data_IF_520891272655
#
_entry.id   IF_520891272655
#
_cell.length_a   1.000
_cell.length_b   1.000
_cell.length_c   1.000
_cell.angle_alpha   90.00
_cell.angle_beta   90.00
_cell.angle_gamma   90.00
#
_symmetry.space_group_name_H-M   'P 1'
#
loop_
_entity.id
_entity.type
_entity.pdbx_description
1 polymer ?
#
# COMPACT_ATOMS: atom_id res chain seq x y z
N UNK A 1 -4.72 74.06 5.51
CA UNK A 1 -3.55 73.45 6.18
C UNK A 1 -3.55 71.99 6.52
N UNK A 2 -4.04 71.13 5.88
CA UNK A 2 -4.24 69.45 5.64
C UNK A 2 -2.82 68.99 5.50
N UNK A 3 -2.00 68.26 6.65
CA UNK A 3 -1.07 67.85 6.59
C UNK A 3 -1.72 66.46 7.25
N UNK A 4 -2.33 65.14 7.14
CA UNK A 4 -2.82 64.30 7.91
C UNK A 4 -2.77 63.37 6.65
N UNK A 5 -1.85 63.10 6.37
CA UNK A 5 -1.32 61.74 5.29
C UNK A 5 -0.25 61.42 5.07
N UNK A 6 -0.03 60.60 5.70
CA UNK A 6 1.53 59.57 5.39
C UNK A 6 1.46 58.45 6.58
N UNK A 7 -0.06 57.83 6.63
CA UNK A 7 -0.26 56.56 7.48
C UNK A 7 0.66 55.75 6.78
N UNK A 8 1.70 55.23 7.58
CA UNK A 8 2.70 54.01 7.17
C UNK A 8 2.12 52.99 6.90
N UNK A 9 1.85 52.56 5.05
CA UNK A 9 1.65 51.88 4.46
C UNK A 9 2.85 50.14 5.05
N UNK A 10 3.95 50.40 5.42
CA UNK A 10 4.89 49.28 5.63
C UNK A 10 4.17 49.18 7.01
N UNK A 11 3.77 50.34 8.04
CA UNK A 11 3.26 49.47 9.07
C UNK A 11 1.80 48.47 8.98
N UNK A 12 1.20 49.30 8.61
CA UNK A 12 -0.54 48.01 7.66
C UNK A 12 0.92 47.05 7.10
N UNK A 13 1.29 46.58 6.58
CA UNK A 13 1.98 45.71 5.78
C UNK A 13 2.78 44.30 6.70
N UNK A 14 2.93 45.10 7.80
CA UNK A 14 3.88 44.11 9.25
C UNK A 14 2.94 43.73 9.77
N UNK A 15 1.87 44.33 10.00
CA UNK A 15 0.89 43.82 10.96
C UNK A 15 -0.21 42.45 10.41
N UNK A 16 -0.22 43.05 8.80
CA UNK A 16 -1.11 41.82 8.24
C UNK A 16 -0.48 40.77 8.11
N UNK A 17 1.10 40.61 7.80
CA UNK A 17 1.64 39.61 7.86
C UNK A 17 1.89 38.57 9.32
N UNK A 18 2.05 39.63 10.36
CA UNK A 18 1.84 38.93 11.75
C UNK A 18 0.79 38.37 12.29
N UNK A 19 -0.35 38.91 11.84
CA UNK A 19 -1.86 38.08 11.89
C UNK A 19 -2.20 37.16 11.05
N UNK A 20 -1.67 36.92 9.95
CA UNK A 20 -1.40 35.56 9.03
C UNK A 20 -0.73 34.43 9.61
N UNK A 21 0.81 34.95 9.95
CA UNK A 21 1.37 33.77 10.65
C UNK A 21 0.62 33.86 12.11
N UNK A 22 -0.15 34.69 13.05
CA UNK A 22 -1.21 33.61 13.94
C UNK A 22 -2.04 33.07 13.62
N UNK A 23 -2.48 33.57 12.65
CA UNK A 23 -3.70 32.48 11.89
C UNK A 23 -3.49 31.25 11.69
N UNK A 24 -2.22 31.29 10.69
CA UNK A 24 -1.45 29.48 10.39
C UNK A 24 -1.33 28.87 11.92
N UNK A 25 -0.72 29.60 12.56
CA UNK A 25 -0.44 28.95 14.30
C UNK A 25 -1.54 28.18 14.80
N UNK A 26 -2.69 29.11 14.89
CA UNK A 26 -3.83 28.60 15.68
C UNK A 26 -4.51 27.64 14.37
N UNK A 27 -4.77 27.76 13.51
CA UNK A 27 -5.51 26.63 12.37
C UNK A 27 -4.04 25.10 13.14
N UNK A 28 -2.87 25.74 12.71
CA UNK A 28 -1.94 24.18 13.48
C UNK A 28 -2.33 23.63 14.78
N UNK A 29 -2.97 24.42 15.68
CA UNK A 29 -2.95 24.36 16.88
C UNK A 29 -4.61 23.03 16.74
N UNK A 30 -5.19 23.78 16.38
CA UNK A 30 -6.78 22.82 16.09
C UNK A 30 -6.22 21.68 15.48
N UNK A 31 -5.86 21.51 14.37
CA UNK A 31 -5.31 20.30 13.35
C UNK A 31 -4.90 19.15 14.40
N UNK A 32 -4.03 20.20 15.45
CA UNK A 32 -3.33 18.80 16.14
C UNK A 32 -4.16 18.64 17.12
N UNK A 33 -4.80 19.17 18.00
CA UNK A 33 -5.23 19.02 19.46
C UNK A 33 -7.13 18.62 18.86
N UNK A 34 -7.87 19.11 17.80
CA UNK A 34 -8.92 18.87 18.10
C UNK A 34 -9.51 18.11 17.28
N UNK A 35 -8.58 17.52 16.09
CA UNK A 35 -8.46 16.98 14.55
C UNK A 35 -7.68 15.72 15.06
N UNK A 36 -7.19 15.47 15.87
CA UNK A 36 -6.22 14.67 16.22
C UNK A 36 -5.17 14.02 14.55
N UNK A 37 -4.73 15.32 13.95
CA UNK A 37 -3.90 15.43 12.82
C UNK A 37 -2.42 14.91 13.55
N UNK A 38 -1.85 14.28 12.62
CA UNK A 38 -0.52 13.99 12.68
C UNK A 38 0.26 15.41 12.48
N UNK A 39 1.24 15.62 13.97
CA UNK A 39 2.11 16.77 13.62
C UNK A 39 2.08 17.11 12.28
N UNK A 40 2.87 16.24 11.41
CA UNK A 40 3.72 16.52 9.87
C UNK A 40 2.34 16.77 8.65
N UNK A 41 1.44 16.20 9.08
CA UNK A 41 0.00 16.24 8.45
C UNK A 41 -0.32 17.82 8.98
N UNK A 42 -0.24 18.53 9.59
CA UNK A 42 -1.30 19.79 10.45
C UNK A 42 -0.36 20.78 9.61
N UNK A 43 1.33 20.16 10.01
CA UNK A 43 2.47 21.30 9.46
C UNK A 43 2.17 21.46 8.11
N UNK A 44 1.91 20.70 6.89
CA UNK A 44 1.80 20.88 5.54
C UNK A 44 0.30 21.70 5.46
N UNK A 45 -0.46 21.04 6.36
CA UNK A 45 -1.69 22.12 5.90
C UNK A 45 -1.78 23.68 6.13
N UNK A 46 -1.30 23.72 7.15
CA UNK A 46 -1.52 25.06 7.95
C UNK A 46 -0.12 25.91 7.10
N UNK A 47 0.60 25.21 6.14
CA UNK A 47 1.80 25.86 5.92
C UNK A 47 2.79 26.94 6.98
N UNK A 48 3.33 25.66 7.82
CA UNK A 48 4.11 26.26 8.77
C UNK A 48 5.09 24.83 8.70
N UNK A 49 6.62 25.57 8.74
CA UNK A 49 7.46 24.47 8.90
C UNK A 49 8.11 23.58 9.93
N UNK A 50 8.28 22.78 10.24
CA UNK A 50 8.70 21.29 11.16
C UNK A 50 8.66 22.31 11.70
N UNK A 51 9.81 22.77 12.38
CA UNK A 51 10.54 23.17 13.46
C UNK A 51 9.94 24.09 14.22
N UNK A 52 9.45 25.26 13.40
CA UNK A 52 8.20 25.78 14.07
C UNK A 52 6.94 25.36 14.44
N UNK A 53 6.35 24.06 14.07
CA UNK A 53 5.62 23.68 15.31
C UNK A 53 5.86 22.65 15.51
N UNK A 54 6.86 22.12 16.21
CA UNK A 54 7.70 21.89 17.42
C UNK A 54 7.57 22.94 17.95
N UNK A 55 7.98 24.20 17.98
CA UNK A 55 8.22 25.01 18.94
C UNK A 55 6.81 25.61 19.55
N UNK A 56 6.14 25.69 18.87
CA UNK A 56 4.59 25.88 18.61
C UNK A 56 3.79 25.58 19.64
N UNK A 57 4.21 23.76 19.79
CA UNK A 57 3.45 22.75 20.30
C UNK A 57 4.13 23.10 21.93
N UNK A 58 5.56 22.75 22.02
CA UNK A 58 6.32 22.95 23.39
C UNK A 58 6.01 24.42 24.29
N UNK A 59 5.69 25.29 23.23
CA UNK A 59 5.17 26.70 24.12
C UNK A 59 3.79 26.37 24.50
N UNK A 60 2.31 25.76 23.65
CA UNK A 60 1.50 25.54 24.14
C UNK A 60 1.31 24.48 24.81
N UNK A 61 2.14 23.34 25.15
CA UNK A 61 2.26 22.45 25.97
C UNK A 61 2.77 23.21 27.53
N UNK A 62 3.58 24.26 27.30
CA UNK A 62 3.76 24.98 28.82
C UNK A 62 2.83 25.40 29.17
N UNK A 63 2.13 25.91 28.35
CA UNK A 63 1.06 27.11 28.96
C UNK A 63 -0.68 26.06 29.42
N UNK A 64 -0.80 25.17 28.98
CA UNK A 64 -1.76 24.38 28.94
C UNK A 64 -0.81 23.12 29.88
N UNK A 65 -2.00 23.22 31.01
CA UNK A 65 -2.02 21.51 31.79
C UNK A 65 -2.73 20.56 30.76
N UNK A 66 -1.64 20.31 29.55
CA UNK A 66 -1.60 18.59 29.09
C UNK A 66 -0.93 18.21 29.79
N UNK A 67 -1.50 17.07 30.47
CA UNK A 67 -0.96 15.88 31.70
C UNK A 67 0.21 15.83 29.85
N UNK A 68 1.80 16.01 30.44
CA UNK A 68 2.65 15.03 30.35
C UNK A 68 2.48 13.64 29.81
N UNK A 69 1.89 13.71 28.60
CA UNK A 69 1.97 12.11 27.62
C UNK A 69 3.29 11.96 27.40
N UNK A 70 4.13 12.50 27.42
CA UNK A 70 5.35 12.31 26.89
C UNK A 70 5.88 10.64 27.54
N UNK A 71 5.67 10.45 29.61
CA UNK A 71 5.55 9.26 29.66
C UNK A 71 4.88 8.10 28.93
N UNK A 72 3.54 8.93 28.63
CA UNK A 72 2.80 7.63 27.76
C UNK A 72 3.03 7.48 26.25
N UNK A 73 3.77 7.93 25.94
CA UNK A 73 4.36 8.12 24.28
C UNK A 73 5.04 6.71 24.37
N UNK A 74 6.23 7.27 25.54
CA UNK A 74 7.43 6.35 25.72
C UNK A 74 6.74 4.95 26.13
N UNK A 75 5.81 4.84 26.99
CA UNK A 75 5.53 3.58 26.61
C UNK A 75 4.42 3.30 26.11
N UNK A 76 3.86 3.52 25.37
CA UNK A 76 2.76 3.43 24.22
C UNK A 76 4.01 3.15 23.20
N UNK A 77 5.18 3.50 22.73
CA UNK A 77 6.33 2.77 22.12
C UNK A 77 6.54 1.66 22.56
N UNK A 78 6.88 1.66 23.52
CA UNK A 78 7.55 0.39 24.67
C UNK A 78 6.57 -1.05 24.02
N UNK A 79 5.35 -0.07 24.40
CA UNK A 79 4.16 -1.20 23.72
C UNK A 79 4.08 -1.79 22.68
N UNK A 80 4.25 -0.99 21.88
CA UNK A 80 4.46 -1.27 20.48
C UNK A 80 5.32 -2.03 19.99
N UNK A 81 6.66 -2.16 20.49
CA UNK A 81 7.75 -2.94 20.34
C UNK A 81 7.59 -4.35 20.65
N UNK A 82 6.78 -4.16 22.29
CA UNK A 82 6.66 -5.30 23.16
C UNK A 82 5.57 -6.50 22.03
N UNK A 83 5.01 -5.34 21.94
CA UNK A 83 3.07 -6.23 20.80
C UNK A 83 4.10 -6.60 19.57
N UNK A 84 5.30 -5.81 18.68
CA UNK A 84 5.59 -6.26 17.46
C UNK A 84 6.79 -7.58 17.83
N UNK A 85 7.53 -7.52 19.09
CA UNK A 85 8.13 -8.83 19.49
C UNK A 85 7.17 -9.95 19.50
N UNK A 86 6.33 -10.00 20.40
CA UNK A 86 4.97 -11.01 20.72
C UNK A 86 4.48 -11.60 19.44
N UNK A 87 4.65 -10.50 18.08
CA UNK A 87 3.79 -10.94 16.82
C UNK A 87 4.94 -11.83 16.16
N UNK A 88 5.91 -11.23 15.88
CA UNK A 88 6.98 -12.17 15.86
C UNK A 88 7.32 -13.56 16.38
N UNK A 89 7.12 -13.60 17.53
CA UNK A 89 7.35 -14.94 18.04
C UNK A 89 6.20 -16.15 18.03
N UNK A 90 4.84 -15.37 17.85
CA UNK A 90 3.89 -15.78 17.18
C UNK A 90 3.63 -16.35 16.21
N UNK A 91 4.40 -15.77 14.78
CA UNK A 91 4.90 -15.92 13.54
C UNK A 91 5.48 -17.14 13.74
N UNK A 92 6.41 -17.15 14.34
CA UNK A 92 7.54 -18.39 14.31
C UNK A 92 7.52 -19.57 15.13
N UNK A 93 6.30 -19.57 15.99
CA UNK A 93 5.95 -20.21 16.55
C UNK A 93 4.68 -20.80 15.56
N UNK A 94 3.89 -20.43 15.01
CA UNK A 94 3.03 -20.85 13.97
C UNK A 94 3.53 -21.69 13.22
N UNK A 95 4.41 -20.67 12.11
CA UNK A 95 5.55 -21.43 11.04
C UNK A 95 6.12 -22.77 11.66
N UNK A 96 6.65 -22.77 12.89
CA UNK A 96 6.93 -23.89 13.11
C UNK A 96 6.21 -25.40 13.48
N UNK A 97 4.87 -24.79 14.46
CA UNK A 97 3.89 -25.61 14.32
C UNK A 97 3.95 -26.25 13.08
N UNK A 98 3.14 -25.38 11.75
CA UNK A 98 2.72 -25.55 10.78
C UNK A 98 4.03 -26.76 9.71
N UNK A 99 5.10 -26.38 10.24
CA UNK A 99 6.12 -27.75 9.75
C UNK A 99 6.65 -28.89 10.34
N UNK A 100 6.09 -29.13 11.90
CA UNK A 100 5.88 -30.13 12.49
C UNK A 100 4.42 -30.47 11.77
N UNK A 101 3.70 -30.02 11.89
CA UNK A 101 2.61 -30.44 10.70
C UNK A 101 3.04 -31.16 9.80
N UNK A 102 3.23 -30.76 9.29
CA UNK A 102 3.70 -30.75 7.48
C UNK A 102 4.49 -32.31 7.35
N UNK A 103 5.79 -31.84 8.52
CA UNK A 103 6.65 -33.32 8.46
C UNK A 103 5.92 -34.97 9.36
N UNK A 104 5.05 -34.55 10.27
CA UNK A 104 4.26 -35.52 10.41
C UNK A 104 3.22 -36.01 9.33
N UNK A 105 2.70 -35.20 8.96
CA UNK A 105 1.43 -35.17 7.28
C UNK A 105 2.38 -35.69 6.51
N UNK A 106 3.84 -35.38 6.19
CA UNK A 106 4.57 -36.10 5.10
C UNK A 106 5.01 -37.48 5.42
N UNK A 107 5.15 -37.65 6.71
CA UNK A 107 5.41 -39.07 7.14
C UNK A 107 4.30 -40.02 7.47
N UNK A 108 3.12 -39.68 7.64
CA UNK A 108 2.05 -40.92 7.07
C UNK A 108 1.57 -40.87 6.06
N UNK A 109 1.77 -39.75 4.92
CA UNK A 109 1.93 -40.03 3.55
C UNK A 109 2.88 -41.19 3.73
N UNK A 110 4.55 -41.17 3.70
CA UNK A 110 5.30 -41.99 3.49
C UNK A 110 4.79 -43.30 4.14
N UNK A 111 4.14 -43.81 5.32
CA UNK A 111 3.70 -45.11 5.60
C UNK A 111 2.22 -45.58 5.04
N UNK A 112 1.45 -44.49 4.59
CA UNK A 112 0.30 -44.79 3.73
C UNK A 112 0.56 -45.19 2.80
N UNK A 113 2.07 -44.45 1.83
CA UNK A 113 2.48 -45.37 0.56
C UNK A 113 2.57 -46.89 0.94
N UNK A 114 1.71 -47.52 0.15
CA UNK A 114 2.02 -49.16 0.39
C UNK A 114 4.16 -49.30 -0.37
N UNK A 115 4.23 -50.22 0.45
CA UNK A 115 5.58 -50.85 0.42
C UNK A 115 5.32 -51.46 -0.62
N UNK A 116 5.40 -50.69 -1.62
CA UNK A 116 5.78 -52.06 -3.41
C UNK A 116 7.20 -52.32 -3.20
N UNK A 117 7.30 -53.68 -2.52
CA UNK A 117 7.99 -53.96 -2.67
C UNK A 117 8.39 -54.52 -4.59
N UNK A 118 8.94 -53.80 -5.15
CA UNK A 118 9.24 -54.48 -6.42
C UNK A 118 8.00 -54.49 -7.37
N UNK A 119 8.08 -53.71 -8.60
CA UNK A 119 7.21 -53.46 -9.55
C UNK A 119 6.58 -52.52 -9.67
N UNK A 120 6.89 -50.97 -9.88
CA UNK A 120 5.67 -50.06 -11.11
C UNK A 120 6.60 -48.51 -11.42
N UNK A 121 7.59 -48.72 -12.54
CA UNK A 121 8.09 -47.46 -12.93
C UNK A 121 7.02 -46.91 -13.55
N UNK A 122 5.68 -46.96 -13.42
CA UNK A 122 4.66 -46.20 -14.19
C UNK A 122 3.72 -44.83 -13.96
N UNK A 123 4.35 -44.17 -12.85
CA UNK A 123 3.62 -43.07 -12.54
C UNK A 123 4.13 -41.89 -12.97
N UNK A 124 5.32 -41.60 -13.28
CA UNK A 124 6.16 -40.03 -14.20
C UNK A 124 5.88 -40.41 -15.24
N UNK A 125 6.07 -41.14 -16.01
CA UNK A 125 5.23 -41.28 -17.44
C UNK A 125 4.20 -40.50 -17.78
N UNK A 126 3.16 -41.36 -16.92
CA UNK A 126 1.58 -40.24 -16.87
C UNK A 126 1.31 -39.19 -17.03
N UNK A 127 2.06 -38.37 -16.08
CA UNK A 127 1.96 -37.11 -15.75
C UNK A 127 2.75 -36.12 -16.69
N UNK A 128 3.51 -36.91 -17.27
CA UNK A 128 4.76 -36.03 -18.75
C UNK A 128 3.95 -36.20 -19.69
N UNK A 129 3.25 -37.04 -19.81
CA UNK A 129 2.13 -37.68 -21.22
C UNK A 129 1.09 -36.91 -21.00
N UNK A 130 0.36 -36.61 -20.05
CA UNK A 130 -0.83 -36.07 -19.52
C UNK A 130 -0.53 -34.59 -19.89
N UNK A 131 0.41 -33.79 -19.28
CA UNK A 131 0.91 -32.22 -20.23
C UNK A 131 1.29 -32.61 -21.60
N UNK A 132 1.78 -32.97 -22.31
CA UNK A 132 2.50 -33.27 -23.14
C UNK A 132 0.95 -33.38 -24.50
N UNK A 133 -0.21 -33.83 -23.82
CA UNK A 133 -1.32 -33.71 -24.76
C UNK A 133 -2.13 -32.69 -24.18
N UNK A 134 -1.96 -31.62 -22.94
CA UNK A 134 -2.17 -30.49 -22.68
C UNK A 134 -1.54 -29.53 -23.64
N UNK A 135 -0.48 -29.90 -23.78
CA UNK A 135 0.37 -28.93 -24.71
C UNK A 135 0.23 -28.85 -26.02
N UNK A 136 -0.39 -29.63 -26.79
CA UNK A 136 -0.80 -30.03 -28.08
C UNK A 136 -2.12 -29.77 -28.16
N UNK A 137 -2.53 -29.33 -27.24
CA UNK A 137 -4.29 -29.43 -27.29
C UNK A 137 -4.11 -27.42 -27.31
N UNK A 138 -3.35 -27.25 -26.20
CA UNK A 138 -3.26 -25.65 -26.50
C UNK A 138 -3.07 -25.08 -28.03
N UNK A 139 -1.88 -25.87 -28.34
CA UNK A 139 -1.33 -25.50 -30.01
C UNK A 139 -1.92 -25.45 -30.69
N UNK A 140 -3.21 -26.39 -30.57
CA UNK A 140 -4.24 -26.81 -31.89
C UNK A 140 -5.24 -25.70 -31.63
N UNK A 141 -5.59 -25.42 -30.22
CA UNK A 141 -6.58 -24.19 -30.21
C UNK A 141 -6.54 -22.91 -30.70
N UNK A 142 -5.01 -22.30 -30.32
CA UNK A 142 -4.55 -21.28 -31.02
C UNK A 142 -4.00 -20.94 -31.95
N UNK A 143 -3.69 -22.40 -32.72
CA UNK A 143 -3.57 -22.25 -34.67
C UNK A 143 -5.39 -22.08 -35.04
N UNK A 144 -6.43 -22.93 -34.36
CA UNK A 144 -7.56 -22.51 -34.94
C UNK A 144 -8.20 -21.30 -34.59
N UNK A 145 -8.18 -20.49 -33.10
CA UNK A 145 -7.71 -18.90 -32.81
C UNK A 145 -7.32 -17.69 -34.06
N UNK A 146 -5.96 -18.52 -34.58
CA UNK A 146 -5.63 -17.70 -35.54
C UNK A 146 -6.14 -17.97 -37.01
N UNK A 147 -6.17 -19.09 -37.45
CA UNK A 147 -7.17 -18.98 -38.74
C UNK A 147 -8.57 -18.57 -38.66
N UNK A 148 -9.30 -18.34 -37.88
CA UNK A 148 -10.50 -17.27 -37.52
C UNK A 148 -10.36 -16.14 -38.17
N UNK A 149 -8.87 -15.52 -37.11
CA UNK A 149 -9.20 -13.96 -37.23
C UNK A 149 -8.93 -13.87 -38.92
N UNK A 150 -8.39 -14.94 -39.42
CA UNK A 150 -7.46 -14.96 -40.26
C UNK A 150 -8.68 -14.49 -41.65
N UNK A 151 -9.35 -15.34 -41.79
CA UNK A 151 -10.23 -15.64 -42.51
C UNK A 151 -11.56 -14.74 -42.24
N UNK A 152 -11.83 -14.16 -40.51
CA UNK A 152 -12.57 -13.11 -40.69
C UNK A 152 -11.88 -11.33 -41.87
N UNK A 153 -10.43 -11.40 -41.17
CA UNK A 153 -9.83 -10.24 -41.56
C UNK A 153 -9.88 -10.67 -43.47
N UNK A 154 -9.97 -11.54 -44.36
CA UNK A 154 -9.84 -11.84 -45.24
C UNK A 154 -11.32 -11.59 -46.13
N UNK A 155 -12.12 -12.23 -45.35
CA UNK A 155 -13.24 -12.04 -45.82
C UNK A 155 -14.00 -10.61 -45.24
N UNK A 156 -13.37 -9.58 -44.59
CA UNK A 156 -14.04 -8.15 -44.24
C UNK A 156 -12.55 -7.50 -45.51
N UNK A 157 -11.56 -7.93 -45.91
CA UNK A 157 -10.64 -7.47 -47.14
C UNK A 157 -11.70 -7.39 -48.53
N UNK A 158 -11.80 -8.31 -48.31
CA UNK A 158 -12.79 -9.04 -49.39
C UNK A 158 -14.20 -7.70 -49.74
N UNK A 159 -15.40 -7.98 -48.83
CA UNK A 159 -16.18 -6.80 -48.86
C UNK A 159 -15.85 -5.38 -49.09
N UNK A 160 -14.82 -4.92 -48.22
CA UNK A 160 -14.33 -3.80 -48.89
C UNK A 160 -13.96 -3.40 -50.26
N UNK A 161 -12.94 -4.40 -50.59
CA UNK A 161 -12.64 -4.44 -52.21
C UNK A 161 -13.70 -5.15 -53.15
N UNK A 162 -14.92 -5.24 -52.88
CA UNK A 162 -16.09 -5.20 -53.34
C UNK A 162 -17.24 -3.85 -53.72
N UNK A 163 -16.95 -3.12 -52.53
CA UNK A 163 -17.29 -1.93 -52.32
C UNK A 163 -17.10 -1.12 -53.36
N UNK A 164 -15.47 -1.17 -54.03
CA UNK A 164 -14.59 -0.49 -54.71
C UNK A 164 -14.85 -0.78 -56.77
N UNK A 165 -15.47 -1.88 -56.60
CA UNK A 165 -15.49 -2.39 -58.24
C UNK A 165 -17.11 -1.81 -58.42
N UNK A 166 -17.97 -1.23 -57.84
CA UNK A 166 -19.36 -0.43 -58.09
C UNK A 166 -19.10 1.29 -58.24
N UNK A 167 -18.14 1.84 -58.78
CA UNK A 167 -18.25 2.75 -58.77
C UNK A 167 -17.42 2.67 -60.62
#
# INVERSE_FOLDING_TARGET
>A
MIEKGKINLQQQVSQNTQLDKFKRKITFLQLVLCHNSTIKAAAALSKINFATAKVILKKFRKFGSIKNSHQDYEKQIELLKEISSIKSVIKQEKLQKREQEFQMLSQKIKTIQPQNKKKELTNTNDVNFQLQVYQQELQQEKQKQFELVKSILMEQIKLMKQKFTYN
#
